data_IF_055370900814
#
_entry.id   IF_055370900814
#
_cell.length_a   1.000
_cell.length_b   1.000
_cell.length_c   1.000
_cell.angle_alpha   90.00
_cell.angle_beta   90.00
_cell.angle_gamma   90.00
#
_symmetry.space_group_name_H-M   'P 1'
#
loop_
_entity.id
_entity.type
_entity.pdbx_description
1 polymer ?
#
# COMPACT_ATOMS: atom_id res chain seq x y z
N UNK A 1 -17.02 -10.22 32.90
CA UNK A 1 -17.23 -11.58 31.71
C UNK A 1 -17.60 -9.97 30.70
N UNK A 2 -15.89 -9.42 30.35
CA UNK A 2 -16.01 -8.41 29.51
C UNK A 2 -16.51 -8.60 27.75
N UNK A 3 -17.56 -7.82 27.81
CA UNK A 3 -17.99 -7.94 26.48
C UNK A 3 -17.23 -6.76 25.35
N UNK A 4 -16.28 -7.95 25.11
CA UNK A 4 -15.21 -6.92 24.32
C UNK A 4 -15.71 -6.96 22.21
N UNK A 5 -16.94 -6.24 22.52
CA UNK A 5 -17.38 -6.12 20.81
C UNK A 5 -15.95 -5.53 19.96
N UNK A 6 -15.72 -6.48 20.08
CA UNK A 6 -14.90 -6.07 18.43
C UNK A 6 -16.06 -5.60 17.51
N UNK A 7 -16.07 -4.52 16.95
CA UNK A 7 -17.03 -3.91 15.81
C UNK A 7 -16.38 -4.63 14.66
N UNK A 8 -17.64 -6.08 13.64
CA UNK A 8 -16.74 -6.53 12.64
C UNK A 8 -16.47 -4.85 11.52
N UNK A 9 -15.10 -5.34 11.22
CA UNK A 9 -14.91 -4.74 10.06
C UNK A 9 -15.22 -4.88 9.04
N UNK A 10 -16.20 -4.73 8.04
CA UNK A 10 -16.71 -5.43 7.04
C UNK A 10 -15.48 -5.41 5.85
N UNK A 11 -14.76 -4.43 5.97
CA UNK A 11 -13.62 -4.55 5.21
C UNK A 11 -12.37 -4.16 5.67
N UNK A 12 -11.36 -5.04 5.62
CA UNK A 12 -9.83 -4.27 6.05
C UNK A 12 -8.66 -4.11 5.47
N UNK A 13 -8.14 -3.08 5.10
CA UNK A 13 -7.09 -2.90 4.21
C UNK A 13 -5.79 -2.30 5.29
N UNK A 14 -4.81 -3.20 4.83
CA UNK A 14 -3.49 -2.87 5.15
C UNK A 14 -2.44 -2.66 3.73
N UNK A 15 -1.67 -1.35 4.18
CA UNK A 15 -0.19 -1.20 2.97
C UNK A 15 0.96 -1.27 3.62
N UNK A 16 1.76 -1.07 3.34
CA UNK A 16 2.94 -0.30 3.25
C UNK A 16 2.87 1.13 1.71
N UNK A 17 3.68 2.04 1.93
CA UNK A 17 3.36 3.14 1.15
C UNK A 17 4.75 3.69 1.41
N UNK A 18 5.49 4.48 -0.16
CA UNK A 18 6.52 5.03 -0.13
C UNK A 18 6.03 6.36 -1.20
N UNK A 19 6.08 7.29 -0.99
CA UNK A 19 5.76 8.56 -1.40
C UNK A 19 7.08 8.63 -2.61
N UNK A 20 6.87 9.05 -3.88
CA UNK A 20 7.36 8.58 -4.91
C UNK A 20 8.70 9.60 -4.98
N UNK A 21 8.13 10.91 -4.59
CA UNK A 21 8.88 12.44 -4.25
C UNK A 21 10.71 11.67 -3.39
N UNK A 22 10.55 11.04 -2.79
CA UNK A 22 11.77 10.89 -2.06
C UNK A 22 11.83 9.28 -2.75
N UNK A 23 11.84 9.09 -3.66
CA UNK A 23 13.04 7.96 -4.84
C UNK A 23 13.66 9.26 -5.43
N UNK A 24 14.93 9.61 -5.53
CA UNK A 24 15.75 10.10 -6.16
C UNK A 24 16.33 9.28 -6.90
N UNK A 25 17.06 8.26 -6.43
CA UNK A 25 17.85 7.26 -7.67
C UNK A 25 16.96 7.01 -7.92
N UNK A 26 17.65 6.95 -9.68
CA UNK A 26 17.46 6.04 -10.78
C UNK A 26 18.11 4.55 -10.80
N UNK A 27 19.24 4.31 -10.40
CA UNK A 27 19.55 2.93 -9.99
C UNK A 27 19.74 2.55 -8.94
N UNK A 28 19.53 0.72 -8.81
CA UNK A 28 19.06 0.34 -7.76
C UNK A 28 20.55 -0.01 -6.70
N UNK A 29 20.69 -0.08 -4.97
CA UNK A 29 21.83 -0.26 -4.81
C UNK A 29 22.45 -1.90 -5.68
N UNK A 30 23.70 -1.66 -5.14
CA UNK A 30 24.41 -3.00 -5.86
C UNK A 30 24.49 -3.98 -4.67
N UNK A 31 24.05 -4.06 -3.87
CA UNK A 31 23.73 -5.15 -2.54
C UNK A 31 22.12 -5.42 -2.18
N UNK A 32 21.51 -5.12 -3.27
CA UNK A 32 19.94 -5.31 -2.74
C UNK A 32 19.51 -6.37 -3.03
N UNK A 33 18.77 -6.91 -2.35
CA UNK A 33 18.22 -8.17 -2.44
C UNK A 33 17.16 -8.13 -3.64
N UNK A 34 17.26 -9.43 -4.09
CA UNK A 34 16.34 -9.74 -5.17
C UNK A 34 14.97 -9.06 -5.42
N UNK A 35 14.27 -9.57 -4.19
CA UNK A 35 13.01 -8.58 -3.94
C UNK A 35 12.85 -7.63 -3.46
N UNK A 36 14.12 -6.73 -3.08
CA UNK A 36 13.89 -5.20 -2.97
C UNK A 36 14.06 -4.56 -4.33
N UNK A 37 15.10 -5.54 -5.84
CA UNK A 37 15.18 -5.17 -6.54
C UNK A 37 13.94 -5.19 -7.64
N UNK A 38 13.48 -5.86 -7.53
CA UNK A 38 12.25 -6.51 -7.97
C UNK A 38 10.65 -5.20 -7.86
N UNK A 39 10.73 -4.63 -6.34
CA UNK A 39 10.15 -3.60 -6.05
C UNK A 39 10.48 -2.42 -6.56
N UNK A 40 11.81 -2.08 -6.33
CA UNK A 40 12.28 -1.06 -7.06
C UNK A 40 12.23 -0.83 -8.49
N UNK A 41 12.22 -1.85 -9.35
CA UNK A 41 12.31 -1.97 -11.08
C UNK A 41 10.10 -1.06 -10.96
N UNK A 42 9.40 -1.87 -10.20
CA UNK A 42 8.10 -1.64 -10.25
C UNK A 42 7.88 0.07 -9.73
N UNK A 43 8.51 0.27 -8.74
CA UNK A 43 8.43 1.65 -8.51
C UNK A 43 9.35 2.58 -9.42
N UNK A 44 9.99 2.18 -9.44
CA UNK A 44 10.80 3.29 -10.93
C UNK A 44 9.61 3.10 -12.36
N UNK A 45 8.91 2.19 -13.02
CA UNK A 45 8.05 1.86 -13.74
C UNK A 45 6.71 2.51 -13.56
N UNK A 46 6.62 2.77 -12.34
CA UNK A 46 5.23 3.79 -11.50
C UNK A 46 5.96 5.36 -11.62
N UNK A 47 6.72 5.56 -11.37
CA UNK A 47 7.51 6.83 -11.52
C UNK A 47 7.45 7.27 -13.08
N UNK A 48 8.13 6.21 -13.81
CA UNK A 48 7.70 6.69 -15.39
C UNK A 48 6.57 7.13 -15.66
N UNK A 49 5.61 5.97 -15.54
CA UNK A 49 4.26 5.84 -15.78
C UNK A 49 3.21 7.27 -15.34
N UNK A 50 3.51 8.24 -13.91
CA UNK A 50 2.40 8.78 -13.11
C UNK A 50 3.45 10.01 -12.76
N UNK A 51 4.80 9.78 -12.62
CA UNK A 51 5.43 10.82 -11.64
C UNK A 51 5.52 10.91 -10.64
N UNK A 52 6.42 12.07 -10.24
CA UNK A 52 6.52 11.59 -8.82
C UNK A 52 5.83 12.78 -7.63
N UNK A 53 5.30 13.37 -7.82
CA UNK A 53 4.67 14.21 -7.20
C UNK A 53 2.70 13.79 -7.46
N UNK A 54 2.59 13.76 -6.07
CA UNK A 54 1.41 13.50 -5.75
C UNK A 54 0.95 12.34 -5.50
N UNK A 55 2.02 10.99 -5.46
CA UNK A 55 2.10 9.93 -6.50
C UNK A 55 2.99 9.05 -5.48
N UNK A 56 2.01 7.92 -5.00
CA UNK A 56 2.55 7.03 -3.80
C UNK A 56 2.59 5.76 -4.07
N UNK A 57 3.53 4.62 -4.67
CA UNK A 57 3.61 3.70 -4.17
C UNK A 57 3.06 3.14 -2.93
N UNK A 58 2.16 2.06 -3.56
CA UNK A 58 1.55 0.73 -2.03
C UNK A 58 2.36 -0.28 -2.67
N UNK A 59 2.85 -0.81 -1.72
CA UNK A 59 3.43 -2.34 -1.51
C UNK A 59 2.90 -3.08 -0.38
N UNK A 60 2.91 -4.56 -0.51
CA UNK A 60 2.71 -5.45 1.12
C UNK A 60 0.85 -5.21 1.18
N UNK A 61 0.15 -4.44 -0.10
CA UNK A 61 -1.03 -4.38 0.46
C UNK A 61 -1.67 -5.47 0.86
N UNK A 62 -2.81 -5.45 1.47
CA UNK A 62 -4.13 -6.94 1.75
C UNK A 62 -5.25 -6.05 1.84
N UNK A 63 -6.29 -6.42 1.58
CA UNK A 63 -7.49 -6.12 1.32
C UNK A 63 -8.32 -7.32 1.67
N UNK A 64 -9.35 -7.45 2.77
CA UNK A 64 -10.12 -8.51 3.01
C UNK A 64 -11.05 -8.04 3.39
N UNK A 65 -12.45 -8.64 2.48
CA UNK A 65 -13.37 -8.79 2.76
C UNK A 65 -14.45 -9.65 3.34
N UNK A 66 -15.12 -9.28 4.32
CA UNK A 66 -16.23 -9.63 5.32
C UNK A 66 -17.35 -9.88 4.91
N UNK A 67 -18.40 -10.83 4.36
CA UNK A 67 -19.65 -10.82 3.51
C UNK A 67 -20.46 -11.62 5.01
N UNK A 68 -19.89 -12.74 5.52
CA UNK A 68 -20.94 -13.04 6.84
C UNK A 68 -20.05 -12.15 8.13
N UNK A 69 -20.49 -12.97 9.63
CA UNK A 69 -20.81 -12.63 10.72
C UNK A 69 -19.40 -13.50 10.68
N UNK A 70 -18.99 -14.62 10.52
CA UNK A 70 -18.25 -15.72 10.68
C UNK A 70 -16.79 -15.21 10.01
N UNK A 71 -15.36 -15.26 10.50
CA UNK A 71 -14.77 -14.99 10.22
C UNK A 71 -14.49 -16.56 9.15
N UNK A 72 -14.62 -17.58 9.26
CA UNK A 72 -14.27 -18.90 8.73
C UNK A 72 -15.35 -19.16 7.61
N UNK A 73 -16.13 -18.29 7.56
CA UNK A 73 -17.24 -18.69 6.06
C UNK A 73 -17.76 -17.16 5.78
N UNK A 74 -17.05 -16.71 4.09
CA UNK A 74 -17.55 -15.76 3.49
C UNK A 74 -16.26 -14.87 3.51
N UNK A 75 -15.22 -15.00 4.07
CA UNK A 75 -14.32 -14.11 3.24
C UNK A 75 -13.45 -13.99 2.41
N UNK A 76 -12.85 -12.98 1.69
CA UNK A 76 -12.59 -13.12 0.44
C UNK A 76 -11.15 -11.71 1.17
N UNK A 77 -9.85 -12.38 0.39
CA UNK A 77 -8.53 -12.09 0.64
C UNK A 77 -7.78 -11.58 -0.04
N UNK A 78 -7.83 -10.21 -0.87
CA UNK A 78 -6.63 -9.83 -1.76
C UNK A 78 -5.57 -9.47 -1.75
N UNK A 79 -4.32 -9.58 -2.18
CA UNK A 79 -2.77 -8.73 -1.95
C UNK A 79 -3.25 -7.95 -3.15
N UNK A 80 -2.65 -6.51 -2.86
CA UNK A 80 -2.17 -5.38 -3.88
C UNK A 80 -1.35 -4.50 -3.77
N UNK A 81 -0.72 -4.57 -5.31
CA UNK A 81 0.37 -3.59 -5.31
C UNK A 81 0.21 -2.19 -6.56
N UNK A 82 0.80 -1.06 -6.05
CA UNK A 82 0.43 -0.26 -7.15
C UNK A 82 1.03 1.20 -6.83
N UNK A 83 0.37 2.05 -7.54
CA UNK A 83 0.37 3.46 -7.58
C UNK A 83 -0.47 3.96 -7.47
N UNK A 84 -0.63 4.97 -6.35
CA UNK A 84 -1.92 5.90 -6.05
C UNK A 84 -1.55 7.40 -6.29
N UNK A 85 -2.78 8.15 -6.72
CA UNK A 85 -2.44 9.53 -7.51
C UNK A 85 -3.41 10.90 -6.00
N UNK A 86 -2.85 11.62 -5.29
CA UNK A 86 -3.50 12.00 -4.95
C UNK A 86 -4.20 13.57 -5.95
N UNK A 87 -4.63 14.48 -4.90
CA UNK A 87 -4.87 15.84 -5.44
C UNK A 87 -3.90 16.66 -5.50
N UNK A 88 -3.47 17.98 -5.76
CA UNK A 88 -2.62 18.97 -5.77
C UNK A 88 -2.60 18.93 -4.30
N UNK A 89 -3.02 18.99 -3.51
CA UNK A 89 -2.40 19.35 -1.71
C UNK A 89 -2.35 18.22 -1.30
N UNK A 90 -2.17 16.92 -1.63
CA UNK A 90 -1.76 15.90 -1.23
C UNK A 90 -3.00 15.66 0.03
N UNK A 91 -4.10 15.88 0.16
CA UNK A 91 -5.05 15.86 0.88
C UNK A 91 -5.98 14.56 0.40
N UNK A 92 -6.54 14.15 -0.36
CA UNK A 92 -7.22 13.03 -1.13
C UNK A 92 -6.90 12.35 -2.00
N UNK A 93 -7.31 10.99 -1.75
CA UNK A 93 -6.72 10.24 -3.11
C UNK A 93 -7.79 10.36 -4.00
N UNK A 94 -7.20 10.52 -5.56
CA UNK A 94 -8.35 10.43 -6.60
C UNK A 94 -8.22 9.56 -7.74
N UNK A 95 -7.60 8.68 -7.44
CA UNK A 95 -7.37 7.43 -8.54
C UNK A 95 -6.04 6.06 -7.98
N UNK A 96 -6.14 5.33 -8.63
CA UNK A 96 -5.62 4.64 -7.95
C UNK A 96 -5.05 3.52 -9.66
N UNK A 97 -3.85 2.75 -9.65
CA UNK A 97 -3.67 2.07 -10.74
C UNK A 97 -3.01 0.36 -9.80
N UNK A 98 -3.69 -0.33 -9.06
CA UNK A 98 -3.63 -1.53 -8.35
C UNK A 98 -3.30 -2.71 -9.10
N UNK A 99 -2.43 -3.90 -9.00
CA UNK A 99 -2.41 -5.26 -9.29
C UNK A 99 -3.01 -5.97 -8.16
N UNK A 100 -3.98 -6.85 -8.25
CA UNK A 100 -4.67 -7.08 -7.39
C UNK A 100 -4.88 -8.74 -7.61
N UNK A 101 -4.48 -9.31 -6.57
CA UNK A 101 -4.05 -10.57 -6.65
C UNK A 101 -5.07 -11.25 -5.71
N UNK A 102 -6.18 -12.34 -6.03
CA UNK A 102 -6.71 -12.93 -4.82
C UNK A 102 -5.55 -14.33 -4.14
N UNK A 103 -5.53 -13.69 -2.60
CA UNK A 103 -4.83 -15.02 -1.78
C UNK A 103 -5.48 -16.17 -1.32
N UNK A 104 -6.64 -15.50 -1.13
CA UNK A 104 -7.70 -17.06 -0.62
C UNK A 104 -9.58 -16.54 -0.45
N UNK A 105 -10.10 -17.55 -0.11
CA UNK A 105 -11.91 -16.96 0.10
C UNK A 105 -11.63 -18.26 0.73
N UNK A 106 -12.96 -18.13 1.67
CA UNK A 106 -13.41 -19.00 2.27
C UNK A 106 -15.19 -19.19 2.03
N UNK A 107 -14.67 -18.65 0.44
CA UNK A 107 -16.55 -18.59 -0.33
C UNK A 107 -16.59 -19.42 -1.05
N UNK A 108 -17.40 -20.91 -0.53
CA UNK A 108 -17.77 -21.85 -1.79
C UNK A 108 -18.62 -21.92 -2.43
N UNK A 109 -19.35 -20.50 -2.82
CA UNK A 109 -20.62 -19.70 -3.10
C UNK A 109 -19.82 -18.39 -4.10
N UNK A 110 -18.77 -18.38 -4.25
CA UNK A 110 -18.55 -17.47 -4.88
C UNK A 110 -17.92 -18.02 -6.36
N UNK A 111 -18.40 -17.10 -7.60
CA UNK A 111 -18.38 -17.48 -8.45
C UNK A 111 -16.92 -16.54 -9.16
N UNK A 112 -16.62 -16.82 -10.06
CA UNK A 112 -15.11 -15.78 -11.09
C UNK A 112 -15.48 -14.45 -11.31
N UNK A 113 -17.04 -14.33 -11.96
CA UNK A 113 -17.20 -13.12 -11.99
C UNK A 113 -17.44 -12.15 -10.13
N UNK A 114 -17.78 -12.51 -9.43
CA UNK A 114 -18.04 -12.13 -7.98
C UNK A 114 -16.71 -11.78 -7.88
N UNK A 115 -15.65 -12.60 -8.09
CA UNK A 115 -13.82 -12.32 -7.27
C UNK A 115 -13.71 -11.78 -8.17
N UNK A 116 -13.76 -11.29 -9.68
CA UNK A 116 -13.47 -10.28 -10.21
C UNK A 116 -13.83 -9.04 -10.38
N UNK A 117 -15.40 -8.82 -9.61
CA UNK A 117 -15.91 -8.00 -9.08
C UNK A 117 -15.35 -7.30 -8.10
N UNK A 118 -15.21 -8.51 -7.25
CA UNK A 118 -14.23 -8.31 -5.59
C UNK A 118 -12.51 -7.36 -5.63
N UNK A 119 -12.38 -8.01 -6.90
CA UNK A 119 -10.36 -7.75 -7.20
C UNK A 119 -10.74 -6.18 -7.55
N UNK A 120 -11.42 -5.68 -8.54
CA UNK A 120 -11.98 -4.60 -8.59
C UNK A 120 -12.09 -3.40 -7.54
N UNK A 121 -12.92 -4.05 -6.62
CA UNK A 121 -13.75 -3.57 -5.60
C UNK A 121 -12.42 -2.93 -4.69
N UNK A 122 -11.32 -3.62 -4.76
CA UNK A 122 -10.29 -3.19 -3.96
C UNK A 122 -9.72 -1.94 -4.10
N UNK A 123 -9.78 -1.18 -5.36
CA UNK A 123 -9.91 -0.04 -5.86
C UNK A 123 -10.31 0.94 -4.87
N UNK A 124 -11.69 0.89 -4.75
CA UNK A 124 -12.17 1.99 -3.82
C UNK A 124 -12.42 1.60 -2.59
N UNK A 125 -11.72 0.54 -2.10
CA UNK A 125 -12.08 -0.15 -0.51
C UNK A 125 -10.52 1.26 -0.56
N UNK A 126 -9.19 0.89 -1.03
CA UNK A 126 -7.60 1.18 -0.86
C UNK A 126 -8.05 3.03 -1.34
N UNK A 127 -8.71 3.13 -2.02
CA UNK A 127 -8.61 4.63 -2.11
C UNK A 127 -9.49 5.76 -0.68
N UNK A 128 -10.75 4.91 -0.21
CA UNK A 128 -10.95 5.40 1.09
C UNK A 128 -10.20 4.94 2.54
N UNK A 129 -9.70 4.07 2.33
CA UNK A 129 -8.97 4.13 3.16
C UNK A 129 -7.27 4.60 3.58
N UNK A 130 -6.72 4.67 2.32
CA UNK A 130 -5.95 6.14 1.83
C UNK A 130 -5.98 7.25 2.49
N UNK A 131 -7.89 7.99 2.20
CA UNK A 131 -7.84 8.91 2.37
C UNK A 131 -8.15 9.34 4.40
N UNK A 132 -7.96 7.84 4.99
CA UNK A 132 -8.22 8.15 6.07
C UNK A 132 -6.77 8.18 7.02
N UNK A 133 -6.29 7.19 6.18
CA UNK A 133 -4.30 7.26 6.64
C UNK A 133 -3.97 8.52 6.45
N UNK A 134 -4.42 9.30 5.38
CA UNK A 134 -3.56 10.33 5.49
C UNK A 134 -4.63 11.77 6.30
N UNK A 135 -5.77 11.89 6.77
CA UNK A 135 -6.54 12.14 7.57
C UNK A 135 -6.24 12.01 9.15
N UNK A 136 -5.37 10.98 9.79
CA UNK A 136 -4.86 10.52 10.98
C UNK A 136 -3.50 10.81 10.85
N UNK A 137 -2.96 12.06 10.04
CA UNK A 137 -1.79 12.19 10.49
C UNK A 137 -0.46 11.50 9.60
N UNK A 138 -1.04 9.84 9.73
CA UNK A 138 -0.01 8.73 9.23
C UNK A 138 0.91 9.23 8.55
N UNK A 139 0.64 10.19 6.86
CA UNK A 139 1.51 10.30 6.25
C UNK A 139 2.79 11.22 6.48
N UNK A 140 2.01 12.08 7.48
CA UNK A 140 3.74 12.90 8.40
C UNK A 140 4.75 11.82 9.02
N UNK A 141 4.22 10.97 9.76
CA UNK A 141 5.16 10.32 10.63
C UNK A 141 5.53 9.33 10.11
N UNK A 142 5.42 8.60 8.57
CA UNK A 142 5.66 7.96 7.59
C UNK A 142 6.92 8.94 7.01
N UNK A 143 6.81 9.68 6.31
CA UNK A 143 7.84 10.66 6.40
C UNK A 143 8.76 11.12 7.28
N UNK A 144 8.13 11.07 8.58
CA UNK A 144 9.20 11.47 9.31
C UNK A 144 10.37 10.20 9.77
N UNK A 145 9.65 9.22 9.93
CA UNK A 145 10.22 7.46 10.03
C UNK A 145 11.20 7.17 8.85
N UNK A 146 10.71 7.96 7.38
CA UNK A 146 11.58 7.35 6.68
C UNK A 146 12.94 8.57 6.69
N UNK A 147 12.71 9.91 7.30
CA UNK A 147 13.74 10.92 7.68
C UNK A 147 15.18 10.21 8.89
N UNK A 148 14.00 9.17 10.07
CA UNK A 148 14.83 9.15 11.11
C UNK A 148 15.44 7.27 10.39
N UNK A 149 15.24 6.54 10.15
CA UNK A 149 15.85 5.79 9.14
C UNK A 149 16.84 5.84 8.10
N UNK A 150 16.75 6.76 7.28
CA UNK A 150 17.92 7.37 6.67
C UNK A 150 19.15 8.41 7.68
N UNK A 151 18.38 8.84 8.68
CA UNK A 151 19.66 9.27 10.06
C UNK A 151 20.16 7.70 10.67
N UNK A 152 20.00 7.09 10.86
CA UNK A 152 19.95 6.15 11.99
C UNK A 152 21.24 5.03 11.07
N UNK A 153 20.77 4.99 9.61
CA UNK A 153 21.47 4.55 8.37
C UNK A 153 22.88 5.47 8.14
N UNK A 154 23.09 6.58 8.26
CA UNK A 154 24.21 7.37 8.45
C UNK A 154 24.82 7.57 9.72
N UNK A 155 24.26 6.92 10.94
CA UNK A 155 24.93 6.60 12.28
C UNK A 155 25.59 5.13 12.31
N UNK A 156 25.04 4.47 11.22
CA UNK A 156 26.00 2.87 11.47
C UNK A 156 26.91 2.62 10.92
N UNK A 157 27.63 3.47 10.11
CA UNK A 157 28.65 3.53 9.53
C UNK A 157 28.85 2.73 7.76
N UNK A 158 28.39 3.23 6.99
CA UNK A 158 28.33 2.33 5.51
C UNK A 158 27.57 3.91 4.47
N UNK A 159 28.34 4.67 4.20
CA UNK A 159 28.25 5.74 3.33
C UNK A 159 27.22 5.35 2.01
N UNK A 160 26.22 6.60 2.26
CA UNK A 160 25.45 7.15 1.39
C UNK A 160 24.93 8.42 1.19
N UNK A 161 26.09 9.30 0.56
CA UNK A 161 25.76 10.66 1.14
C UNK A 161 24.47 11.03 0.01
N UNK A 162 23.95 12.02 0.38
CA UNK A 162 23.20 12.73 -1.11
C UNK A 162 23.16 14.68 -0.71
N UNK A 163 24.07 15.02 -1.07
CA UNK A 163 24.10 16.23 -1.09
C UNK A 163 25.15 17.13 -1.93
N UNK A 164 25.42 17.20 -3.38
CA UNK A 164 25.18 18.07 -3.79
C UNK A 164 24.10 18.66 -4.59
#
# INVERSE_FOLDING_TARGET
MSDCTEHPRWVEVTFDCVPLRTVVRADPPLDASPGFLALWDRVQRAIQKYGRHNSYYLFHGQCTFHLTNDSTVGTLSFAFEGCLLTDSEDKVAVACDLETTLKGDTCDWATEPILRWFAESVRHAVLVEFNRFIAAGDLEKTVERLKKLEEETELKGGYVGFGL
#
